data_IF_550808118425
#
_entry.id   IF_550808118425
#
_cell.length_a   1.000
_cell.length_b   1.000
_cell.length_c   1.000
_cell.angle_alpha   90.00
_cell.angle_beta   90.00
_cell.angle_gamma   90.00
#
_symmetry.space_group_name_H-M   'P 1'
#
loop_
_entity.id
_entity.type
_entity.pdbx_description
1 polymer ?
#
# COMPACT_ATOMS: atom_id res chain seq x y z
N UNK A 1 -4.94 -6.15 0.44
CA UNK A 1 -5.26 -5.68 -0.80
C UNK A 1 -6.42 -6.01 -0.76
N UNK A 2 -7.41 -4.69 -1.03
CA UNK A 2 -8.64 -5.02 -1.78
C UNK A 2 -9.00 -3.91 -2.12
N UNK A 3 -9.64 -4.43 -3.48
CA UNK A 3 -10.21 -3.63 -4.94
C UNK A 3 -11.89 -4.08 -5.39
N UNK A 4 -12.54 -2.92 -5.61
CA UNK A 4 -13.48 -3.50 -5.78
C UNK A 4 -13.61 -3.07 -7.52
N UNK A 5 -14.51 -3.82 -7.99
CA UNK A 5 -14.41 -4.38 -9.57
C UNK A 5 -15.77 -3.70 -9.62
N UNK A 6 -15.90 -2.35 -10.84
CA UNK A 6 -16.87 -1.92 -10.97
C UNK A 6 -17.80 -2.86 -12.66
N UNK A 7 -19.15 -2.20 -13.07
CA UNK A 7 -19.58 -2.93 -13.79
C UNK A 7 -20.00 -4.24 -13.91
N UNK A 8 -19.73 -4.75 -13.16
CA UNK A 8 -19.81 -6.46 -13.11
C UNK A 8 -21.85 -6.59 -12.86
N UNK A 9 -22.20 -7.93 -13.21
CA UNK A 9 -23.07 -8.35 -13.82
C UNK A 9 -23.27 -9.36 -12.79
N UNK A 10 -24.07 -9.30 -11.80
CA UNK A 10 -23.91 -10.29 -10.30
C UNK A 10 -25.82 -11.07 -10.19
N UNK A 11 -25.28 -12.31 -10.62
CA UNK A 11 -26.63 -13.08 -10.94
C UNK A 11 -26.57 -13.87 -9.03
N UNK A 12 -26.00 -14.12 -8.33
CA UNK A 12 -25.68 -14.68 -7.43
C UNK A 12 -24.84 -14.38 -6.37
N UNK A 13 -25.05 -14.14 -5.24
CA UNK A 13 -23.98 -13.46 -4.51
C UNK A 13 -23.31 -14.50 -4.28
N UNK A 14 -21.98 -14.22 -3.28
CA UNK A 14 -21.11 -15.68 -3.03
C UNK A 14 -19.94 -15.05 -2.86
N UNK A 15 -19.28 -15.89 -1.86
CA UNK A 15 -17.62 -15.45 -1.58
C UNK A 15 -17.15 -16.59 -1.53
N UNK A 16 -15.25 -16.72 -2.62
CA UNK A 16 -14.79 -18.21 -2.33
C UNK A 16 -13.18 -17.68 -2.53
N UNK A 17 -12.43 -17.95 -2.37
CA UNK A 17 -10.97 -18.48 -2.51
C UNK A 17 -10.18 -19.08 -3.31
N UNK A 18 -9.22 -18.76 -4.19
CA UNK A 18 -8.55 -19.34 -4.83
C UNK A 18 -6.87 -18.96 -4.64
N UNK A 19 -5.90 -19.80 -5.30
CA UNK A 19 -5.03 -19.33 -5.52
C UNK A 19 -4.85 -18.47 -6.62
N UNK A 20 -4.02 -17.04 -6.28
CA UNK A 20 -3.85 -15.77 -6.91
C UNK A 20 -3.09 -15.89 -8.02
N UNK A 21 -2.25 -16.13 -8.06
CA UNK A 21 -1.07 -16.27 -9.17
C UNK A 21 -1.63 -17.11 -10.45
N UNK A 22 -1.99 -18.38 -10.41
CA UNK A 22 -3.16 -19.14 -11.35
C UNK A 22 -3.86 -18.12 -11.71
N UNK A 23 -5.38 -17.66 -11.04
CA UNK A 23 -6.06 -16.38 -11.44
C UNK A 23 -5.02 -15.86 -12.33
N UNK A 24 -4.53 -15.11 -11.69
CA UNK A 24 -3.67 -13.80 -12.50
C UNK A 24 -3.22 -14.29 -13.73
N UNK A 25 -2.60 -15.78 -13.83
CA UNK A 25 -1.56 -16.43 -15.12
C UNK A 25 -2.91 -16.65 -15.83
N UNK A 26 -4.12 -16.87 -15.73
CA UNK A 26 -5.58 -17.22 -16.55
C UNK A 26 -5.76 -16.29 -17.04
N UNK A 27 -6.41 -15.32 -15.76
CA UNK A 27 -6.96 -13.80 -16.37
C UNK A 27 -6.36 -13.42 -17.67
N UNK A 28 -4.73 -12.77 -17.20
CA UNK A 28 -3.82 -12.35 -18.23
C UNK A 28 -4.02 -12.68 -19.73
N UNK A 29 -4.06 -13.95 -20.07
CA UNK A 29 -4.27 -14.59 -21.25
C UNK A 29 -5.98 -14.37 -22.20
N UNK A 30 -6.52 -13.89 -21.53
CA UNK A 30 -8.02 -13.50 -22.05
C UNK A 30 -7.53 -12.27 -22.96
N UNK A 31 -8.58 -11.88 -23.85
CA UNK A 31 -8.58 -10.64 -24.37
C UNK A 31 -9.15 -9.79 -23.44
N UNK A 32 -8.77 -8.36 -23.77
CA UNK A 32 -9.52 -7.42 -22.55
C UNK A 32 -11.04 -6.71 -23.37
N UNK A 33 -11.80 -7.30 -24.37
CA UNK A 33 -12.84 -7.22 -24.52
C UNK A 33 -13.72 -8.55 -24.73
N UNK A 34 -13.52 -9.36 -24.17
CA UNK A 34 -13.98 -10.82 -23.71
C UNK A 34 -14.94 -10.45 -22.19
N UNK A 35 -15.58 -10.86 -22.27
CA UNK A 35 -16.33 -11.35 -20.94
C UNK A 35 -16.48 -12.42 -20.25
N UNK A 36 -15.49 -12.18 -18.89
CA UNK A 36 -15.42 -13.24 -17.97
C UNK A 36 -16.63 -13.90 -17.15
N UNK A 37 -16.79 -14.95 -17.06
CA UNK A 37 -17.91 -15.38 -16.51
C UNK A 37 -16.89 -16.15 -15.17
N UNK A 38 -17.74 -15.63 -13.56
CA UNK A 38 -17.14 -16.40 -12.53
C UNK A 38 -18.23 -17.37 -12.13
N UNK A 39 -18.14 -18.68 -11.82
CA UNK A 39 -18.98 -19.50 -11.03
C UNK A 39 -18.54 -20.72 -10.44
N UNK A 40 -19.19 -21.00 -9.40
CA UNK A 40 -19.06 -22.22 -8.48
C UNK A 40 -19.83 -23.66 -9.35
N UNK A 41 -18.67 -24.37 -9.23
CA UNK A 41 -19.42 -25.64 -9.91
C UNK A 41 -19.46 -26.75 -9.10
N UNK A 42 -20.35 -27.65 -8.81
CA UNK A 42 -20.73 -28.83 -8.51
C UNK A 42 -19.60 -29.30 -7.60
N UNK A 43 -18.40 -29.41 -7.73
CA UNK A 43 -17.18 -29.58 -7.07
C UNK A 43 -16.36 -29.10 -6.11
N UNK A 44 -17.27 -27.59 -5.74
CA UNK A 44 -16.60 -26.33 -5.27
C UNK A 44 -15.26 -25.81 -5.61
N UNK A 45 -15.54 -25.74 -7.00
CA UNK A 45 -14.13 -25.49 -7.33
C UNK A 45 -14.97 -23.61 -8.27
N UNK A 46 -13.82 -22.82 -8.31
CA UNK A 46 -14.50 -21.64 -9.04
C UNK A 46 -13.75 -21.88 -10.50
N UNK A 47 -14.99 -21.40 -11.31
CA UNK A 47 -14.70 -22.30 -12.71
C UNK A 47 -14.83 -20.52 -13.87
N UNK A 48 -14.13 -20.38 -13.92
CA UNK A 48 -13.87 -19.14 -14.93
C UNK A 48 -14.18 -19.38 -16.26
N UNK A 49 -15.01 -18.69 -17.18
CA UNK A 49 -15.26 -19.21 -18.52
C UNK A 49 -15.22 -17.97 -19.15
N UNK A 50 -14.42 -18.14 -20.22
CA UNK A 50 -14.69 -17.21 -21.44
C UNK A 50 -14.81 -17.98 -22.94
N UNK A 51 -15.60 -17.54 -23.56
CA UNK A 51 -15.83 -17.95 -24.85
C UNK A 51 -16.15 -19.73 -24.99
N UNK A 52 -15.08 -20.25 -25.60
CA UNK A 52 -14.61 -21.57 -25.64
C UNK A 52 -13.40 -21.76 -24.63
N UNK A 53 -13.14 -21.57 -23.79
CA UNK A 53 -12.30 -21.69 -22.66
C UNK A 53 -12.71 -22.05 -21.29
N UNK A 54 -12.55 -23.02 -20.31
CA UNK A 54 -13.18 -23.24 -19.26
C UNK A 54 -12.16 -23.88 -18.36
N UNK A 55 -11.99 -22.96 -16.97
CA UNK A 55 -11.08 -22.93 -16.39
C UNK A 55 -11.81 -23.30 -14.87
N UNK A 56 -10.97 -24.99 -14.36
CA UNK A 56 -11.68 -24.83 -12.84
C UNK A 56 -10.60 -24.75 -11.70
N UNK A 57 -10.92 -23.73 -10.70
CA UNK A 57 -9.38 -23.74 -9.78
C UNK A 57 -10.11 -24.14 -8.41
N UNK A 58 -9.29 -24.69 -7.42
CA UNK A 58 -9.39 -25.48 -6.45
C UNK A 58 -9.72 -24.66 -5.41
N UNK A 59 -10.28 -24.24 -4.40
CA UNK A 59 -10.48 -23.49 -3.92
C UNK A 59 -10.41 -23.52 -2.53
N UNK A 60 -10.50 -22.74 -1.51
CA UNK A 60 -9.98 -23.09 0.26
C UNK A 60 -11.17 -22.49 0.80
N UNK A 61 -12.51 -23.03 1.37
CA UNK A 61 -13.41 -22.11 2.46
C UNK A 61 -13.17 -21.04 2.51
N UNK A 62 -13.60 -19.54 1.97
CA UNK A 62 -13.94 -18.17 2.62
C UNK A 62 -13.87 -18.42 4.38
N UNK A 63 -14.18 -18.90 5.13
CA UNK A 63 -14.10 -18.83 6.35
C UNK A 63 -13.15 -18.77 6.86
N UNK A 64 -11.64 -18.96 6.32
CA UNK A 64 -10.43 -19.50 6.70
C UNK A 64 -9.50 -18.35 5.87
N UNK A 65 -10.16 -17.59 5.49
CA UNK A 65 -9.56 -16.25 4.91
C UNK A 65 -9.25 -15.17 5.84
N UNK A 66 -7.97 -14.52 6.23
CA UNK A 66 -7.78 -13.70 7.32
C UNK A 66 -8.38 -12.14 7.27
N UNK A 67 -9.47 -12.24 7.48
CA UNK A 67 -10.62 -10.80 7.58
C UNK A 67 -9.40 -9.73 8.63
N UNK A 68 -9.40 -9.03 8.30
CA UNK A 68 -8.91 -7.74 9.27
C UNK A 68 -9.95 -6.70 9.72
N UNK A 69 -10.75 -6.58 11.21
CA UNK A 69 -11.86 -6.29 11.37
C UNK A 69 -11.54 -4.88 12.45
N UNK A 70 -10.24 -4.93 12.01
CA UNK A 70 -9.80 -3.59 12.80
C UNK A 70 -10.14 -2.18 12.18
N UNK A 71 -10.52 -1.33 13.78
CA UNK A 71 -11.40 -0.21 13.26
C UNK A 71 -10.02 1.01 13.53
N UNK A 72 -9.69 1.71 11.88
CA UNK A 72 -9.07 2.56 11.95
C UNK A 72 -9.38 4.17 11.73
N UNK A 73 -10.55 4.13 12.59
CA UNK A 73 -11.05 5.85 12.81
C UNK A 73 -10.15 6.87 13.52
N UNK A 74 -9.02 6.54 14.24
CA UNK A 74 -8.60 7.28 15.34
C UNK A 74 -7.91 8.50 14.60
N UNK A 75 -6.66 7.98 14.14
CA UNK A 75 -6.32 8.93 13.19
C UNK A 75 -6.20 8.96 11.59
N UNK A 76 -7.05 9.77 10.51
CA UNK A 76 -7.30 9.74 9.43
C UNK A 76 -6.58 11.34 8.92
N UNK A 77 -6.23 11.17 7.85
CA UNK A 77 -5.88 12.47 7.01
C UNK A 77 -6.13 12.33 5.52
N UNK A 78 -6.25 13.42 4.88
CA UNK A 78 -6.13 13.15 3.28
C UNK A 78 -4.64 13.83 2.62
N UNK A 79 -4.42 12.95 1.75
CA UNK A 79 -3.13 13.82 1.15
C UNK A 79 -3.34 13.65 -0.53
N UNK A 80 -2.99 14.55 -1.52
CA UNK A 80 -3.09 13.98 -2.82
C UNK A 80 -1.84 13.62 -3.02
N UNK A 81 -2.54 12.40 -4.39
CA UNK A 81 -1.79 11.27 -4.57
C UNK A 81 -0.56 11.66 -5.60
N UNK A 82 -0.35 12.37 -6.02
CA UNK A 82 0.74 12.99 -6.66
C UNK A 82 1.61 13.15 -5.17
N UNK A 83 1.43 13.99 -4.95
CA UNK A 83 2.22 14.67 -4.22
C UNK A 83 3.14 13.86 -3.43
N UNK A 84 1.77 12.46 -2.71
CA UNK A 84 2.31 11.72 -1.87
C UNK A 84 3.22 10.53 -2.53
N UNK A 85 2.89 10.41 -3.85
CA UNK A 85 3.81 9.60 -4.73
C UNK A 85 5.43 9.72 -4.64
N UNK A 86 5.06 11.34 -4.90
CA UNK A 86 6.35 12.19 -5.04
C UNK A 86 7.08 12.22 -3.74
N UNK A 87 6.82 12.08 -2.57
CA UNK A 87 7.64 12.05 -1.35
C UNK A 87 8.33 10.44 -1.15
N UNK A 88 7.48 9.10 -1.74
CA UNK A 88 8.04 8.18 -1.51
C UNK A 88 8.86 7.90 -2.29
N UNK A 89 8.28 8.05 -3.53
CA UNK A 89 9.39 8.13 -4.78
C UNK A 89 10.81 8.78 -4.59
N UNK A 90 10.99 9.89 -4.20
CA UNK A 90 12.10 10.62 -3.40
C UNK A 90 13.30 9.99 -2.15
N UNK A 91 12.65 8.99 -1.55
CA UNK A 91 13.35 8.45 -0.58
C UNK A 91 13.76 6.61 -0.55
N UNK A 92 12.31 6.26 -1.42
CA UNK A 92 12.43 4.48 -1.87
C UNK A 92 13.63 3.58 -2.10
N UNK A 93 14.92 4.97 -2.38
CA UNK A 93 15.81 4.26 -3.19
C UNK A 93 16.86 4.30 -1.92
N UNK A 94 16.87 4.64 -0.53
CA UNK A 94 17.61 4.87 0.35
C UNK A 94 17.10 4.18 1.37
N UNK A 95 16.12 3.36 1.22
CA UNK A 95 15.66 2.30 2.10
C UNK A 95 16.69 1.12 2.34
N UNK A 96 16.74 0.47 3.01
CA UNK A 96 18.00 -0.25 3.78
C UNK A 96 17.32 -1.61 3.13
N UNK A 97 18.15 -2.56 3.01
CA UNK A 97 18.06 -4.19 2.74
C UNK A 97 18.82 -4.75 3.43
N UNK A 98 19.50 -4.52 4.50
CA UNK A 98 20.23 -4.88 6.11
C UNK A 98 18.70 -5.59 6.44
N UNK A 99 18.18 -6.56 7.04
CA UNK A 99 17.74 -7.56 7.58
C UNK A 99 17.90 -7.50 9.25
N UNK A 100 19.26 -7.33 9.44
CA UNK A 100 19.06 -7.24 10.85
C UNK A 100 19.02 -5.49 11.61
N UNK A 101 19.16 -4.67 10.54
CA UNK A 101 18.71 -4.00 10.61
C UNK A 101 17.07 -3.15 10.45
N UNK A 102 16.42 -3.89 10.57
CA UNK A 102 14.79 -3.94 10.41
C UNK A 102 14.11 -2.60 10.50
N UNK A 103 14.72 -1.65 11.38
CA UNK A 103 13.99 -0.39 11.68
C UNK A 103 14.56 0.81 10.39
N UNK A 104 15.55 0.38 10.04
CA UNK A 104 15.97 0.81 8.18
C UNK A 104 15.01 0.39 7.46
N UNK A 105 14.65 -0.69 6.85
CA UNK A 105 14.17 -1.41 6.22
C UNK A 105 12.44 -0.72 5.32
N UNK A 106 12.50 0.71 5.81
CA UNK A 106 11.38 1.86 5.66
C UNK A 106 11.52 3.25 5.30
N UNK A 107 10.52 3.54 5.30
CA UNK A 107 10.32 5.24 5.03
C UNK A 107 10.11 5.37 6.70
N UNK A 108 10.42 6.27 7.50
CA UNK A 108 10.37 7.09 8.39
C UNK A 108 9.37 8.37 7.93
N UNK A 109 8.18 8.20 8.14
CA UNK A 109 7.40 9.38 8.24
C UNK A 109 6.83 9.69 9.28
N UNK A 110 7.36 10.98 8.90
CA UNK A 110 6.77 11.99 10.51
C UNK A 110 6.34 13.40 10.41
N UNK A 111 5.82 14.12 11.28
CA UNK A 111 5.45 15.70 11.21
C UNK A 111 7.03 16.32 11.40
N UNK A 112 7.01 17.42 11.00
CA UNK A 112 8.13 18.03 11.16
C UNK A 112 7.55 19.55 11.08
N UNK A 113 8.05 21.06 11.94
CA UNK A 113 8.12 22.15 12.15
C UNK A 113 9.29 22.77 11.38
N UNK A 114 9.14 23.30 10.39
CA UNK A 114 10.24 24.48 9.95
C UNK A 114 9.83 26.28 9.88
N UNK A 115 10.32 27.24 10.54
CA UNK A 115 9.73 28.62 10.84
C UNK A 115 8.35 28.59 10.36
N UNK A 116 7.74 27.61 11.58
CA UNK A 116 6.22 27.73 11.56
C UNK A 116 5.20 27.43 10.61
N UNK A 117 6.21 26.33 9.88
CA UNK A 117 5.30 25.45 8.69
C UNK A 117 5.38 24.32 9.37
N UNK A 118 4.01 23.31 9.35
CA UNK A 118 4.08 21.87 8.95
C UNK A 118 4.44 21.39 8.15
N UNK A 119 5.03 20.03 8.17
CA UNK A 119 4.85 19.42 6.91
C UNK A 119 5.44 17.71 7.41
N UNK A 120 4.74 16.95 6.43
CA UNK A 120 5.14 15.81 6.33
C UNK A 120 5.93 15.10 5.98
N UNK A 121 7.16 14.59 6.60
CA UNK A 121 8.25 14.59 6.23
C UNK A 121 8.42 12.70 6.15
N UNK A 122 9.09 12.44 4.83
CA UNK A 122 9.35 11.62 5.19
C UNK A 122 11.53 11.32 4.52
N UNK A 123 11.95 9.91 5.82
CA UNK A 123 13.01 9.94 5.70
C UNK A 123 13.71 8.75 5.39
N UNK A 124 14.73 8.39 4.82
CA UNK A 124 15.08 6.83 4.63
C UNK A 124 16.23 6.79 4.47
N UNK A 125 17.38 5.90 4.82
CA UNK A 125 19.11 5.91 4.84
C UNK A 125 19.23 3.80 4.86
N UNK A 126 20.22 3.73 4.21
CA UNK A 126 20.96 2.22 4.41
C UNK A 126 22.37 2.45 5.44
N UNK A 127 22.70 3.71 5.92
CA UNK A 127 24.05 4.09 6.58
C UNK A 127 24.85 4.57 5.89
N UNK A 128 24.87 4.31 4.62
CA UNK A 128 26.11 4.71 3.51
C UNK A 128 25.12 6.29 2.72
N UNK A 129 23.90 6.47 2.52
CA UNK A 129 23.26 7.46 2.05
C UNK A 129 21.92 7.42 2.71
N UNK A 130 21.70 8.81 2.47
CA UNK A 130 20.19 9.40 3.27
C UNK A 130 19.15 10.42 2.55
N UNK A 131 17.98 9.99 2.23
CA UNK A 131 17.22 10.99 1.86
C UNK A 131 15.96 11.08 2.72
N UNK A 132 15.79 12.78 2.15
CA UNK A 132 14.74 12.92 3.16
C UNK A 132 13.83 14.22 1.78
N UNK A 133 12.59 14.21 2.11
CA UNK A 133 11.60 14.88 1.56
C UNK A 133 10.38 15.39 2.16
N UNK A 134 10.03 16.51 1.63
CA UNK A 134 9.03 17.03 2.64
C UNK A 134 7.46 17.43 2.25
N UNK A 135 6.80 17.30 2.35
CA UNK A 135 5.46 18.14 1.77
C UNK A 135 4.91 18.64 3.09
N UNK A 136 4.00 19.83 2.58
CA UNK A 136 4.10 20.80 3.09
C UNK A 136 2.24 20.93 3.59
N UNK A 137 2.08 20.87 5.09
CA UNK A 137 0.72 20.86 5.44
C UNK A 137 0.09 22.11 5.44
N UNK A 138 -1.30 22.02 5.74
CA UNK A 138 -2.26 23.13 6.38
C UNK A 138 -2.54 23.36 7.35
N UNK A 139 -2.34 22.01 7.89
CA UNK A 139 -2.81 21.94 9.82
C UNK A 139 -2.23 20.58 10.31
N UNK A 140 -1.89 20.38 11.49
CA UNK A 140 -1.25 19.77 12.62
C UNK A 140 -2.26 17.97 11.92
N UNK A 141 -1.20 17.17 11.32
CA UNK A 141 -1.73 15.97 11.62
C UNK A 141 -2.21 15.32 12.85
N UNK A 142 -2.92 14.18 13.09
CA UNK A 142 -3.33 13.47 14.46
C UNK A 142 -2.35 12.11 14.12
N UNK A 143 -1.24 12.55 13.91
CA UNK A 143 -0.47 11.01 13.22
C UNK A 143 0.54 11.20 14.22
N UNK A 144 1.06 9.80 14.35
CA UNK A 144 2.19 9.58 14.98
C UNK A 144 3.42 9.22 14.02
N UNK A 145 4.36 8.94 14.30
CA UNK A 145 5.39 8.87 13.74
C UNK A 145 5.62 7.32 13.15
N UNK A 146 5.67 6.61 12.36
CA UNK A 146 5.48 5.84 11.59
C UNK A 146 7.28 5.42 10.37
N UNK A 147 7.32 4.10 10.92
CA UNK A 147 8.24 3.30 10.03
C UNK A 147 7.05 2.15 8.97
N UNK A 148 7.53 3.04 7.82
CA UNK A 148 7.08 2.26 6.51
C UNK A 148 7.54 0.78 5.91
N UNK A 149 6.92 -0.09 5.70
CA UNK A 149 8.04 -1.12 5.07
C UNK A 149 8.19 -0.99 3.49
N UNK A 150 9.09 -1.29 3.68
CA UNK A 150 9.61 -1.12 1.93
C UNK A 150 8.57 -2.01 0.92
N UNK A 151 8.43 -3.17 1.11
CA UNK A 151 7.49 -3.64 0.60
C UNK A 151 5.89 -3.26 0.04
N UNK A 152 5.80 -2.54 1.15
CA UNK A 152 4.01 -1.32 1.38
C UNK A 152 4.62 -0.27 0.60
N UNK A 153 5.63 0.01 0.59
CA UNK A 153 6.40 1.73 -0.39
C UNK A 153 6.32 1.15 -1.87
N UNK A 154 6.96 0.18 -2.54
CA UNK A 154 6.98 -0.37 -3.73
C UNK A 154 5.72 -0.37 -4.62
N UNK A 155 4.89 -1.02 -3.66
CA UNK A 155 3.26 -1.63 -3.96
C UNK A 155 2.78 0.18 -4.00
N UNK A 156 2.46 0.86 -3.48
CA UNK A 156 1.95 2.28 -3.21
C UNK A 156 2.41 3.49 -4.36
N UNK A 157 3.60 2.57 -4.79
CA UNK A 157 4.31 3.91 -5.79
C UNK A 157 3.34 2.82 -6.92
N UNK A 158 3.55 2.01 -7.22
CA UNK A 158 2.78 1.20 -8.04
C UNK A 158 1.57 1.58 -8.98
N UNK A 159 0.62 1.49 -7.71
CA UNK A 159 -0.64 1.24 -7.51
C UNK A 159 -1.18 3.12 -7.65
N UNK A 160 -0.02 4.14 -6.98
CA UNK A 160 -0.85 5.16 -7.32
C UNK A 160 0.10 6.19 -8.57
N UNK A 161 0.75 5.15 -9.52
CA UNK A 161 1.47 6.01 -10.85
C UNK A 161 0.47 6.22 -11.63
N UNK A 162 -0.68 5.93 -12.20
CA UNK A 162 -1.38 6.29 -12.80
C UNK A 162 -2.74 6.53 -12.18
N UNK A 163 -2.77 6.95 -11.11
CA UNK A 163 -3.38 7.88 -10.01
C UNK A 163 -3.90 9.17 -9.75
N UNK A 164 -4.90 10.16 -10.07
CA UNK A 164 -5.14 11.32 -10.27
C UNK A 164 -5.89 11.49 -8.80
N UNK A 165 -6.15 11.47 -8.36
CA UNK A 165 -6.99 11.79 -6.86
C UNK A 165 -6.41 12.02 -5.12
N UNK A 166 -7.16 11.95 -4.09
CA UNK A 166 -6.56 11.90 -2.87
C UNK A 166 -6.75 10.39 -2.09
N UNK A 167 -5.40 10.48 -1.66
CA UNK A 167 -5.44 9.00 -0.75
C UNK A 167 -5.84 9.22 0.58
N UNK A 168 -6.53 8.58 1.04
CA UNK A 168 -7.38 8.55 2.67
C UNK A 168 -6.12 7.61 3.42
N UNK A 169 -5.35 8.03 4.25
CA UNK A 169 -4.86 7.90 4.97
C UNK A 169 -5.10 7.14 6.59
N UNK A 170 -5.47 6.13 6.79
CA UNK A 170 -5.36 6.22 8.70
C UNK A 170 -4.46 5.17 9.12
N UNK A 171 -4.34 5.34 10.27
CA UNK A 171 -3.52 4.45 11.13
C UNK A 171 -3.63 4.20 11.98
N UNK A 172 -3.79 2.95 12.52
CA UNK A 172 -3.40 2.52 14.13
C UNK A 172 -2.10 1.95 14.94
N UNK A 173 -1.89 1.70 15.60
CA UNK A 173 -0.25 1.35 16.22
C UNK A 173 0.65 0.59 15.91
N UNK A 174 -0.23 -0.31 15.20
CA UNK A 174 0.84 -1.49 14.32
C UNK A 174 0.11 -1.68 12.67
N UNK A 175 -0.43 -0.85 12.38
CA UNK A 175 -0.80 -1.06 11.05
C UNK A 175 -1.48 0.48 10.09
N UNK A 176 -1.22 0.07 9.01
CA UNK A 176 -1.74 1.28 8.46
C UNK A 176 -2.62 0.78 6.94
N UNK A 177 -3.89 1.93 6.99
CA UNK A 177 -4.80 1.59 5.70
C UNK A 177 -4.30 3.04 5.01
N UNK A 178 -4.27 2.40 3.65
CA UNK A 178 -4.47 3.87 2.73
C UNK A 178 -5.94 3.31 1.90
N UNK A 179 -6.64 3.98 1.51
CA UNK A 179 -7.98 4.21 0.62
C UNK A 179 -8.06 4.89 -0.55
N UNK A 180 -7.42 4.49 -1.55
CA UNK A 180 -8.01 5.34 -3.14
C UNK A 180 -8.59 4.52 -4.00
N UNK A 181 -9.04 5.30 -4.89
CA UNK A 181 -9.19 4.40 -6.43
C UNK A 181 -10.31 3.31 -5.98
N UNK A 182 -11.25 3.05 -5.35
CA UNK A 182 -11.96 1.78 -4.92
C UNK A 182 -11.18 0.56 -4.81
N UNK A 183 -9.84 0.96 -3.97
CA UNK A 183 -8.64 0.01 -3.68
C UNK A 183 -8.45 0.55 -1.74
N UNK A 184 -8.10 -0.54 -1.41
CA UNK A 184 -7.62 -0.35 0.17
C UNK A 184 -6.79 -1.62 0.02
N UNK A 185 -5.43 -0.37 0.94
CA UNK A 185 -4.29 -1.43 1.00
C UNK A 185 -3.94 -1.47 2.41
N UNK A 186 -3.83 -2.04 3.42
CA UNK A 186 -3.53 -2.65 4.30
C UNK A 186 -2.25 -3.12 4.71
N UNK A 187 -1.09 -2.45 5.40
CA UNK A 187 0.23 -2.96 5.69
C UNK A 187 0.12 -2.76 7.05
N UNK A 188 0.99 -4.06 7.64
CA UNK A 188 1.99 -3.83 9.17
C UNK A 188 2.84 -2.63 9.25
N UNK A 189 3.14 -2.16 10.00
CA UNK A 189 4.06 -0.96 10.33
C UNK A 189 5.62 -1.86 10.80
N UNK A 190 6.62 -1.52 10.60
CA UNK A 190 7.91 -1.65 11.02
C UNK A 190 7.95 -1.18 12.61
N UNK A 191 7.67 -2.22 13.58
CA UNK A 191 7.95 -2.18 14.93
C UNK A 191 9.77 -1.78 15.00
N UNK A 192 9.88 -0.47 15.99
CA UNK A 192 11.41 -0.15 16.29
C UNK A 192 11.48 1.73 16.27
N UNK A 193 12.48 1.94 16.74
CA UNK A 193 12.72 3.71 16.90
C UNK A 193 13.58 3.82 15.50
N UNK A 194 13.35 4.19 14.43
CA UNK A 194 14.04 5.32 13.95
C UNK A 194 15.18 6.27 14.40
N UNK A 195 16.51 6.00 13.71
CA UNK A 195 17.07 6.98 14.11
C UNK A 195 17.63 8.23 13.81
N UNK A 196 17.76 9.40 14.83
CA UNK A 196 17.84 10.57 15.13
C UNK A 196 18.99 11.05 14.02
N UNK A 197 18.00 10.97 12.50
CA UNK A 197 18.69 11.24 11.34
C UNK A 197 19.21 12.83 11.25
N UNK A 198 18.50 13.65 11.89
CA UNK A 198 18.76 15.21 12.20
C UNK A 198 20.26 15.43 12.43
N UNK A 199 21.04 15.03 13.36
CA UNK A 199 22.24 14.83 13.81
C UNK A 199 23.18 14.42 12.82
N UNK A 200 23.20 13.47 11.82
CA UNK A 200 23.78 13.31 10.88
C UNK A 200 23.82 14.25 9.54
N UNK A 201 22.67 15.20 9.13
CA UNK A 201 22.63 16.29 8.31
C UNK A 201 24.27 17.03 8.29
N UNK A 202 25.20 16.74 7.26
CA UNK A 202 25.92 18.03 7.05
C UNK A 202 25.54 19.48 7.62
N UNK A 203 25.87 20.10 8.53
CA UNK A 203 25.53 21.66 8.52
C UNK A 203 26.16 22.77 7.68
N UNK A 204 27.96 22.18 7.33
CA UNK A 204 28.59 22.70 6.88
C UNK A 204 29.61 22.38 5.85
N UNK A 205 28.30 22.08 4.57
CA UNK A 205 29.11 21.55 3.10
C UNK A 205 29.38 22.79 2.45
N UNK A 206 30.91 23.35 2.48
CA UNK A 206 31.34 23.74 1.48
C UNK A 206 31.67 22.97 0.06
N UNK A 207 31.25 23.67 -0.58
CA UNK A 207 30.81 22.72 -1.84
C UNK A 207 32.43 23.38 -3.20
#
# INVERSE_FOLDING_TARGET
>A
FIHQIENVEIKEEGNTTTTSSIMFDIVRKFSSDKKLNLSMNNENKLQLESEKSIFNLNCINSSEFPLTDENFNDNTFVINSKHFLKLLNKCKFSVSNDETRHYLSGIYLHQTEVEDKIYLTAAATDSHRMSISKIRLDEKLNFDPIILPKKTIFQLCSLLENYEGDVKISNIKSKIKFEFNNSILISKLIDGTFPNYIQVIPKNNQK
#
